data_IF_693463227405
#
_entry.id   IF_693463227405
#
_cell.length_a   1.000
_cell.length_b   1.000
_cell.length_c   1.000
_cell.angle_alpha   90.00
_cell.angle_beta   90.00
_cell.angle_gamma   90.00
#
_symmetry.space_group_name_H-M   'P 1'
#
loop_
_entity.id
_entity.type
_entity.pdbx_description
1 polymer ?
#
# COMPACT_ATOMS: atom_id res chain seq x y z
N UNK A 1 -27.12 -1.97 14.52
CA UNK A 1 -26.78 -2.12 14.07
C UNK A 1 -25.54 -2.42 13.91
N UNK A 2 -26.09 -2.19 13.63
CA UNK A 2 -24.54 -2.49 12.96
C UNK A 2 -23.77 -1.85 12.77
N UNK A 3 -23.59 -1.32 13.65
CA UNK A 3 -21.92 -0.35 13.48
C UNK A 3 -20.99 -0.77 12.62
N UNK A 4 -21.79 -1.01 11.90
CA UNK A 4 -21.30 -1.07 10.60
C UNK A 4 -19.66 -0.29 10.55
N UNK A 5 -18.42 -1.22 10.42
CA UNK A 5 -17.09 -0.33 10.00
C UNK A 5 -16.75 -0.44 8.87
N UNK A 6 -17.72 -0.65 7.92
CA UNK A 6 -17.04 -0.78 6.67
C UNK A 6 -17.28 1.06 6.41
N UNK A 7 -16.02 0.75 5.69
CA UNK A 7 -15.87 2.36 4.70
C UNK A 7 -15.53 1.99 3.45
N UNK A 8 -15.87 3.36 2.65
CA UNK A 8 -15.92 3.38 0.95
C UNK A 8 -14.72 2.63 0.44
N UNK A 9 -13.77 2.19 1.37
CA UNK A 9 -12.48 2.22 0.96
C UNK A 9 -11.96 0.49 0.98
N UNK A 10 -12.97 -0.21 2.17
CA UNK A 10 -12.85 -1.53 2.03
C UNK A 10 -12.67 -2.29 0.86
N UNK A 11 -11.81 -3.36 1.23
CA UNK A 11 -12.26 -4.14 -0.25
C UNK A 11 -10.66 -4.54 -0.65
N UNK A 12 -10.77 -5.42 -1.78
CA UNK A 12 -9.55 -6.09 -2.53
C UNK A 12 -9.24 -5.22 -3.58
N UNK A 13 -7.95 -5.06 -3.70
CA UNK A 13 -7.40 -4.31 -5.03
C UNK A 13 -5.85 -5.08 -5.52
N UNK A 14 -5.73 -4.72 -6.72
CA UNK A 14 -4.62 -4.78 -7.34
C UNK A 14 -3.91 -3.50 -6.94
N UNK A 15 -2.72 -3.87 -7.02
CA UNK A 15 -1.70 -2.44 -6.85
C UNK A 15 -0.55 -2.96 -7.96
N UNK A 16 -0.45 -1.62 -8.74
CA UNK A 16 0.64 -1.11 -9.76
C UNK A 16 1.66 -0.54 -9.17
N UNK A 17 3.25 -0.64 -9.00
CA UNK A 17 4.31 0.08 -8.74
C UNK A 17 5.15 0.23 -9.74
N UNK A 18 5.66 1.55 -9.61
CA UNK A 18 6.82 1.62 -10.64
C UNK A 18 8.33 2.49 -9.42
N UNK A 19 9.24 2.09 -10.05
CA UNK A 19 10.24 3.17 -9.07
C UNK A 19 11.23 3.20 -9.86
N UNK A 20 12.47 3.51 -9.45
CA UNK A 20 13.95 3.74 -9.88
C UNK A 20 14.23 2.77 -10.54
N UNK A 21 14.24 1.38 -9.69
CA UNK A 21 14.40 0.23 -10.09
C UNK A 21 14.03 -0.82 -10.65
N UNK A 22 12.43 -0.34 -10.97
CA UNK A 22 11.69 -1.28 -12.00
C UNK A 22 10.37 -1.29 -11.64
N UNK A 23 9.46 -2.21 -11.79
CA UNK A 23 8.35 -2.17 -11.41
C UNK A 23 7.50 -3.61 -10.36
N UNK A 24 6.70 -3.46 -10.04
CA UNK A 24 5.63 -4.36 -9.38
C UNK A 24 4.52 -4.69 -8.96
N UNK A 25 3.89 -5.91 -8.95
CA UNK A 25 2.32 -5.85 -8.71
C UNK A 25 2.37 -6.48 -7.38
N UNK A 26 1.42 -6.00 -6.84
CA UNK A 26 0.79 -6.71 -5.57
C UNK A 26 -0.83 -6.41 -5.33
N UNK A 27 -1.10 -7.37 -4.60
CA UNK A 27 -2.68 -7.70 -3.87
C UNK A 27 -2.57 -6.91 -2.49
N UNK A 28 -3.73 -6.32 -2.34
CA UNK A 28 -3.98 -5.58 -1.10
C UNK A 28 -5.70 -5.97 -0.74
N UNK A 29 -5.27 -5.75 0.43
CA UNK A 29 -7.01 -5.77 1.38
C UNK A 29 -7.03 -4.67 1.96
N UNK A 30 -8.03 -3.94 2.00
CA UNK A 30 -8.34 -3.19 3.31
C UNK A 30 -9.46 -3.52 4.01
N UNK A 31 -9.66 -3.42 5.24
CA UNK A 31 -10.99 -3.80 6.08
C UNK A 31 -10.58 -3.35 7.46
N UNK A 32 -11.46 -2.19 7.65
CA UNK A 32 -12.10 -2.16 9.23
C UNK A 32 -10.95 -1.52 9.43
N UNK A 33 -10.08 -0.89 9.22
CA UNK A 33 -9.11 0.01 9.83
C UNK A 33 -7.48 -0.81 9.09
N UNK A 34 -7.46 -1.93 8.63
CA UNK A 34 -6.68 -2.78 9.01
C UNK A 34 -6.31 -2.68 6.95
N UNK A 35 -5.00 -2.77 6.79
CA UNK A 35 -4.69 -2.94 5.26
C UNK A 35 -3.66 -3.59 5.60
N UNK A 36 -3.33 -5.19 4.74
CA UNK A 36 -2.36 -5.88 4.29
C UNK A 36 -2.31 -5.79 3.16
N UNK A 37 -0.96 -6.50 2.70
CA UNK A 37 -0.74 -6.72 0.80
C UNK A 37 0.46 -7.88 0.95
N UNK A 38 0.64 -8.18 -0.44
CA UNK A 38 1.90 -8.52 -0.95
C UNK A 38 2.18 -8.29 -2.65
N UNK A 39 3.88 -8.36 -2.70
CA UNK A 39 3.93 -7.76 -4.41
C UNK A 39 4.82 -9.00 -4.96
N UNK A 40 4.89 -8.88 -6.27
CA UNK A 40 5.50 -9.93 -6.80
C UNK A 40 7.00 -9.94 -6.67
N UNK A 41 7.70 -8.84 -5.92
CA UNK A 41 9.16 -8.94 -5.66
C UNK A 41 9.22 -9.29 -4.39
N UNK A 42 8.01 -10.41 -3.98
CA UNK A 42 8.57 -10.71 -2.36
C UNK A 42 8.24 -9.70 -1.29
N UNK A 43 7.82 -8.17 -1.36
CA UNK A 43 7.39 -7.72 -0.53
C UNK A 43 5.85 -8.01 0.21
N UNK A 44 5.81 -7.56 1.35
CA UNK A 44 5.02 -7.99 2.77
C UNK A 44 4.38 -6.51 3.24
N UNK A 45 3.13 -6.18 3.44
CA UNK A 45 2.67 -4.90 3.72
C UNK A 45 1.60 -5.24 4.84
N UNK A 46 1.87 -4.61 5.75
CA UNK A 46 0.92 -4.51 6.84
C UNK A 46 0.89 -3.38 7.71
N UNK A 47 -0.44 -2.72 7.82
CA UNK A 47 -0.13 -1.42 8.37
C UNK A 47 -2.16 -1.28 8.50
N UNK A 48 -2.14 -0.01 9.47
CA UNK A 48 -3.85 0.55 9.79
C UNK A 48 -4.14 1.90 9.18
N UNK A 49 -5.22 2.17 8.77
CA UNK A 49 -5.74 3.37 8.30
C UNK A 49 -7.24 3.88 8.79
N UNK A 50 -6.53 4.97 8.71
CA UNK A 50 -8.43 6.08 9.42
C UNK A 50 -8.97 7.10 8.40
N UNK A 51 -9.95 7.06 8.10
CA UNK A 51 -10.33 8.03 7.29
C UNK A 51 -9.92 9.36 8.08
N UNK A 52 -9.83 10.87 7.05
CA UNK A 52 -10.19 11.54 7.74
C UNK A 52 -11.02 12.51 8.19
N UNK A 53 -11.33 13.46 9.08
CA UNK A 53 -12.17 14.05 9.81
C UNK A 53 -13.61 14.45 9.16
N UNK A 54 -13.09 14.98 7.36
CA UNK A 54 -13.62 15.61 6.52
C UNK A 54 -14.25 14.13 5.13
N UNK A 55 -13.50 12.90 5.78
CA UNK A 55 -14.31 12.29 5.05
C UNK A 55 -13.58 12.30 3.73
N UNK A 56 -12.21 12.57 3.32
CA UNK A 56 -12.13 12.66 1.57
C UNK A 56 -10.87 12.45 1.48
N UNK A 57 -10.03 11.79 2.60
CA UNK A 57 -8.71 10.83 2.63
C UNK A 57 -8.73 10.04 3.45
N UNK A 58 -7.61 9.04 3.07
CA UNK A 58 -7.52 8.21 4.27
C UNK A 58 -5.87 8.30 4.95
N UNK A 59 -6.01 8.21 5.57
CA UNK A 59 -4.39 8.61 6.18
C UNK A 59 -4.03 6.91 6.71
N UNK A 60 -2.91 6.22 6.33
CA UNK A 60 -2.35 5.01 6.29
C UNK A 60 -0.77 5.27 7.49
N UNK A 61 -0.55 4.15 7.57
CA UNK A 61 0.93 4.38 8.39
C UNK A 61 0.80 2.18 7.62
N UNK A 62 2.06 1.98 7.12
CA UNK A 62 2.37 0.80 6.55
C UNK A 62 3.61 0.08 6.81
N UNK A 63 3.77 -0.48 7.52
CA UNK A 63 5.19 -1.31 7.47
C UNK A 63 5.04 -2.46 6.34
N UNK A 64 6.45 -1.80 5.50
CA UNK A 64 6.86 -2.88 4.23
C UNK A 64 8.38 -3.36 4.77
N UNK A 65 7.85 -5.00 4.56
CA UNK A 65 8.66 -5.62 4.71
C UNK A 65 9.85 -6.56 3.54
N UNK A 66 11.05 -6.64 3.35
CA UNK A 66 11.18 -7.38 2.04
C UNK A 66 11.71 -8.64 2.72
N UNK A 67 11.80 -9.52 2.51
CA UNK A 67 12.73 -10.58 2.98
C UNK A 67 14.12 -10.21 2.13
N UNK A 68 15.28 -11.38 2.65
CA UNK A 68 16.54 -11.48 2.34
C UNK A 68 16.61 -12.17 0.99
N UNK A 69 17.20 -11.61 -0.06
CA UNK A 69 17.50 -12.28 -1.45
C UNK A 69 16.60 -11.49 -2.28
N UNK A 70 16.24 -10.66 -1.89
CA UNK A 70 14.94 -9.86 -2.89
C UNK A 70 15.38 -8.21 -3.02
N UNK A 71 15.34 -7.54 -3.76
CA UNK A 71 15.76 -5.96 -4.19
C UNK A 71 14.14 -5.37 -4.40
N UNK A 72 14.35 -4.13 -3.88
CA UNK A 72 12.49 -3.20 -4.13
C UNK A 72 12.97 -2.46 -5.24
N UNK A 73 11.85 -2.20 -5.96
CA UNK A 73 11.90 -1.32 -7.03
C UNK A 73 12.61 -0.30 -6.83
N UNK A 74 13.06 0.62 -5.65
CA UNK A 74 13.75 1.74 -5.82
C UNK A 74 15.17 1.36 -5.28
N UNK A 75 14.80 0.29 -5.81
CA UNK A 75 16.92 0.02 -5.83
C UNK A 75 17.49 -0.90 -4.49
N UNK A 76 16.96 -0.65 -3.57
CA UNK A 76 17.46 -1.47 -2.19
C UNK A 76 17.28 -3.05 -2.01
N UNK A 77 18.46 -3.53 -1.48
CA UNK A 77 18.67 -4.89 -1.96
C UNK A 77 18.98 -5.38 -0.19
N UNK A 78 17.90 -6.31 -0.07
CA UNK A 78 18.14 -6.81 1.44
C UNK A 78 18.59 -8.19 1.66
N UNK A 79 20.01 -8.02 1.67
CA UNK A 79 21.44 -9.06 1.70
C UNK A 79 21.23 -9.91 2.92
N UNK A 80 21.77 -8.77 3.69
CA UNK A 80 21.79 -10.01 5.41
C UNK A 80 20.72 -10.00 6.12
N UNK A 81 19.87 -9.10 6.28
CA UNK A 81 18.82 -8.75 7.25
C UNK A 81 18.05 -8.22 6.03
N UNK A 82 16.36 -8.74 6.43
CA UNK A 82 15.27 -8.05 5.88
C UNK A 82 15.41 -6.64 6.06
N UNK A 83 14.88 -5.89 4.74
CA UNK A 83 14.51 -4.68 4.86
C UNK A 83 13.66 -4.13 5.62
N UNK A 84 13.30 -3.54 6.57
CA UNK A 84 11.64 -2.93 7.39
C UNK A 84 11.58 -1.80 7.72
N UNK A 85 10.41 -1.08 6.76
CA UNK A 85 10.40 0.81 6.88
C UNK A 85 9.17 0.60 7.13
N UNK A 86 8.83 2.04 7.49
CA UNK A 86 7.24 2.65 7.40
C UNK A 86 7.00 3.39 6.49
N UNK A 87 5.75 3.36 6.06
CA UNK A 87 5.80 4.23 4.97
C UNK A 87 4.36 5.09 5.42
N UNK A 88 4.18 6.54 5.69
CA UNK A 88 3.10 6.63 6.04
C UNK A 88 2.51 7.21 4.29
N UNK A 89 1.34 7.28 4.57
CA UNK A 89 0.59 7.81 3.10
C UNK A 89 -0.75 8.33 3.42
N UNK A 90 -0.79 9.07 2.35
CA UNK A 90 -2.47 9.84 2.67
C UNK A 90 -2.66 9.64 1.29
N UNK A 91 -4.03 9.54 0.77
CA UNK A 91 -4.47 8.69 -0.05
C UNK A 91 -5.87 9.24 -0.62
N UNK A 92 -6.50 10.50 -1.50
CA UNK A 92 -7.86 10.27 -1.47
C UNK A 92 -8.41 9.54 -1.53
N UNK A 93 -9.96 9.12 -0.99
CA UNK A 93 -10.94 8.53 -0.42
C UNK A 93 -11.12 7.36 -1.94
N UNK A 94 -10.81 8.31 -3.35
CA UNK A 94 -11.32 7.53 -4.59
C UNK A 94 -10.19 6.95 -5.12
N UNK A 95 -8.92 6.96 -4.41
CA UNK A 95 -7.71 6.71 -4.35
C UNK A 95 -7.74 5.44 -6.37
N UNK A 96 -8.97 4.74 -6.21
CA UNK A 96 -8.56 3.70 -7.26
C UNK A 96 -9.00 3.86 -8.30
N UNK A 97 -9.68 5.30 -8.56
CA UNK A 97 -9.71 5.83 -9.57
C UNK A 97 -8.23 5.70 -10.39
N UNK A 98 -8.26 6.18 -12.12
CA UNK A 98 -7.28 6.14 -12.94
C UNK A 98 -6.35 7.08 -12.95
N UNK A 99 -5.66 7.58 -11.37
CA UNK A 99 -4.99 7.93 -11.35
C UNK A 99 -3.20 7.52 -10.86
N UNK A 100 -2.50 8.29 -10.48
CA UNK A 100 -0.96 7.29 -10.41
C UNK A 100 -0.96 8.25 -9.30
N UNK A 101 -0.67 7.94 -7.88
CA UNK A 101 -0.18 8.20 -6.73
C UNK A 101 1.02 8.07 -6.80
N UNK A 102 1.90 9.14 -6.40
CA UNK A 102 3.17 9.08 -6.00
C UNK A 102 3.46 9.15 -4.57
N UNK A 103 4.16 7.94 -3.92
CA UNK A 103 4.36 7.82 -2.50
C UNK A 103 6.09 7.86 -2.13
N UNK A 104 6.37 8.98 -1.05
CA UNK A 104 7.43 8.85 -0.75
C UNK A 104 7.67 8.08 0.27
N UNK A 105 8.94 7.51 0.45
CA UNK A 105 9.82 6.16 0.84
C UNK A 105 10.51 6.74 1.57
N UNK A 106 11.49 5.87 2.69
CA UNK A 106 12.27 5.74 2.87
C UNK A 106 13.37 5.77 2.63
N UNK A 107 12.89 4.97 1.53
CA UNK A 107 13.61 4.47 0.80
C UNK A 107 14.34 4.77 -1.12
N UNK A 108 13.23 5.97 -0.74
CA UNK A 108 13.00 6.13 -2.67
C UNK A 108 11.40 6.26 -2.83
N UNK A 109 11.16 7.30 -4.22
CA UNK A 109 9.64 7.56 -4.40
C UNK A 109 9.32 6.19 -5.05
N UNK A 110 8.13 6.49 -4.95
CA UNK A 110 6.96 5.41 -5.87
C UNK A 110 6.02 5.51 -6.91
N UNK A 111 5.53 5.52 -7.45
CA UNK A 111 3.91 5.88 -8.06
C UNK A 111 3.77 4.59 -7.81
N UNK A 112 2.20 4.41 -7.51
CA UNK A 112 1.16 3.62 -7.24
C UNK A 112 -0.26 3.82 -7.87
N UNK A 113 -0.78 2.85 -8.81
CA UNK A 113 -1.98 2.97 -9.52
C UNK A 113 -2.61 1.87 -8.56
N UNK A 114 -3.78 2.04 -8.12
CA UNK A 114 -4.53 0.90 -7.35
C UNK A 114 -6.18 0.88 -8.03
N UNK A 115 -6.44 -0.53 -8.47
CA UNK A 115 -7.41 -0.91 -9.05
C UNK A 115 -7.84 -1.90 -8.00
N UNK A 116 -9.28 -1.72 -7.57
CA UNK A 116 -10.67 -2.28 -6.94
C UNK A 116 -11.19 -3.30 -7.34
N UNK A 117 -10.70 -4.71 -6.95
CA UNK A 117 -11.02 -5.74 -7.66
C UNK A 117 -12.73 -5.93 -7.45
N UNK A 118 -13.40 -6.08 -5.96
CA UNK A 118 -14.47 -5.96 -5.49
C UNK A 118 -14.18 -5.55 -3.60
N UNK A 119 -15.45 -5.57 -3.28
CA UNK A 119 -15.68 -4.99 -2.05
C UNK A 119 -15.62 -6.39 -1.13
N UNK A 120 -15.44 -6.04 -0.05
CA UNK A 120 -15.16 -6.97 1.18
C UNK A 120 -16.64 -7.60 1.96
#
# INVERSE_FOLDING_TARGET
MGNSKHSPVDGFYTAYFSGFAGNSLGIFVFKEGIVVGADAGGGRYDGEFTMTADGTHIEAQIRFTLPVGNQSITGMSAEAEPISIEVPLRLPIEFNRNDVHRIETPIGPINAKFEKIRNV
#
